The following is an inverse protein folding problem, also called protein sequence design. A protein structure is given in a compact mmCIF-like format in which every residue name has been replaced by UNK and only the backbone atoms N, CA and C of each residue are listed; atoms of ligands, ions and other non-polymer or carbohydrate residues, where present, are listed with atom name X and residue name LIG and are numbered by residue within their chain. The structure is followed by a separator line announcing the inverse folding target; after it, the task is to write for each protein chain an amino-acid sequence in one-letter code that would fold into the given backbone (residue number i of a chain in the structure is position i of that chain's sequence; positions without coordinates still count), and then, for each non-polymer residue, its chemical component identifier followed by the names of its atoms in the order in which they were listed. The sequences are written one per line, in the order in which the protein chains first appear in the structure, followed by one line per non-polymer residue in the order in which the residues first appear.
data_IF_240738182370
#
_entry.id   IF_240738182370
#
_cell.length_a   1.000
_cell.length_b   1.000
_cell.length_c   1.000
_cell.angle_alpha   90.00
_cell.angle_beta   90.00
_cell.angle_gamma   90.00
#
_symmetry.space_group_name_H-M   'P 1'
#
loop_
_entity.id
_entity.type
_entity.pdbx_description
1 polymer ?
#
# COMPACT_ATOMS: atom_id res chain seq x y z
N UNK A 1 -11.24 -16.44 3.43
CA UNK A 1 -11.92 -16.03 2.20
C UNK A 1 -11.03 -16.17 0.92
N UNK A 2 -11.67 -16.83 0.33
CA UNK A 2 -11.37 -17.07 -1.05
C UNK A 2 -10.64 -16.35 -1.83
N UNK A 3 -11.68 -14.79 -2.02
CA UNK A 3 -11.06 -13.63 -2.74
C UNK A 3 -9.75 -13.12 -2.13
N UNK A 4 -9.83 -12.98 -0.86
CA UNK A 4 -8.62 -12.34 0.44
C UNK A 4 -6.96 -13.16 -0.49
N UNK A 5 -7.31 -14.75 -0.46
CA UNK A 5 -6.17 -15.64 -1.05
C UNK A 5 -5.72 -15.46 -2.68
N UNK A 6 -6.80 -15.20 -3.24
CA UNK A 6 -6.54 -15.22 -4.74
C UNK A 6 -6.09 -13.88 -4.94
N UNK A 7 -6.35 -12.58 -3.97
CA UNK A 7 -5.45 -11.54 -4.22
C UNK A 7 -4.30 -11.06 -4.00
N UNK A 8 -3.90 -12.05 -2.71
CA UNK A 8 -2.50 -12.02 -1.76
C UNK A 8 -1.88 -12.86 -3.39
N UNK A 9 -2.42 -14.40 -4.15
CA UNK A 9 -1.42 -14.90 -4.93
C UNK A 9 -1.60 -14.18 -6.58
N UNK A 10 -1.87 -13.58 -6.74
CA UNK A 10 -1.88 -12.54 -7.46
C UNK A 10 -0.80 -11.44 -7.17
N UNK A 11 -1.00 -10.91 -6.08
CA UNK A 11 -0.06 -9.58 -5.82
C UNK A 11 1.30 -10.65 -5.47
N UNK A 12 1.79 -11.78 -4.99
CA UNK A 12 2.82 -12.32 -4.83
C UNK A 12 3.60 -12.44 -6.16
N UNK A 13 2.69 -13.38 -7.33
CA UNK A 13 2.96 -13.51 -8.53
C UNK A 13 3.73 -12.12 -9.28
N UNK A 14 2.27 -11.21 -9.21
CA UNK A 14 3.38 -9.68 -9.88
C UNK A 14 4.83 -9.22 -9.36
N UNK A 15 4.98 -9.53 -8.33
CA UNK A 15 6.18 -9.22 -7.02
C UNK A 15 7.24 -10.02 -7.92
N UNK A 16 6.83 -11.29 -7.92
CA UNK A 16 8.13 -12.38 -8.30
C UNK A 16 8.40 -11.93 -10.52
N UNK A 17 7.28 -12.10 -10.89
CA UNK A 17 7.38 -11.76 -12.26
C UNK A 17 8.25 -10.12 -12.74
N UNK A 18 7.46 -9.06 -11.65
CA UNK A 18 8.99 -8.10 -11.87
C UNK A 18 10.07 -8.09 -11.54
N UNK A 19 10.55 -9.16 -10.31
CA UNK A 19 11.17 -9.33 -9.77
C UNK A 19 12.76 -10.09 -10.90
N UNK A 20 11.98 -11.42 -11.68
CA UNK A 20 12.66 -12.22 -12.63
C UNK A 20 12.61 -11.33 -13.83
N UNK A 21 11.61 -10.00 -14.56
CA UNK A 21 11.85 -9.20 -15.52
C UNK A 21 13.39 -8.24 -15.54
N UNK A 22 14.31 -8.52 -14.82
CA UNK A 22 15.79 -7.98 -14.40
C UNK A 22 15.27 -6.47 -14.61
N UNK A 23 14.47 -5.84 -14.51
CA UNK A 23 14.29 -3.91 -14.59
C UNK A 23 15.09 -3.64 -13.47
N UNK A 24 15.67 -4.20 -12.38
CA UNK A 24 16.17 -4.13 -11.52
C UNK A 24 17.92 -4.28 -12.16
N UNK A 25 18.79 -3.16 -12.19
CA UNK A 25 20.24 -3.39 -12.49
C UNK A 25 20.83 -4.35 -11.58
N UNK A 26 21.76 -5.36 -12.30
CA UNK A 26 22.09 -6.52 -11.27
C UNK A 26 23.68 -6.24 -11.07
N UNK A 27 24.32 -4.82 -11.89
CA UNK A 27 25.53 -4.23 -11.28
C UNK A 27 25.54 -3.79 -9.37
N UNK A 28 26.07 -4.90 -9.06
CA UNK A 28 26.33 -4.94 -7.62
C UNK A 28 27.77 -3.70 -7.49
N UNK A 29 27.53 -2.31 -7.64
CA UNK A 29 28.28 -1.87 -7.40
C UNK A 29 28.68 -1.49 -5.64
N UNK A 30 30.11 -1.85 -5.74
CA UNK A 30 30.64 -1.76 -3.80
C UNK A 30 29.52 -1.19 -3.12
N UNK A 31 28.75 -1.90 -2.31
CA UNK A 31 28.18 -1.63 -0.86
C UNK A 31 28.58 -0.59 -0.21
N UNK A 32 28.75 0.79 -0.04
CA UNK A 32 29.13 1.58 0.77
C UNK A 32 28.80 1.18 2.24
N UNK A 33 29.72 1.44 3.22
CA UNK A 33 29.52 0.92 4.74
C UNK A 33 28.16 1.60 5.22
N UNK A 34 27.63 2.45 4.86
CA UNK A 34 26.36 2.87 5.53
C UNK A 34 25.40 2.03 4.71
N UNK A 35 25.69 1.25 3.90
CA UNK A 35 24.27 -0.12 3.36
C UNK A 35 24.48 -0.99 4.18
N UNK A 36 25.53 -1.16 5.23
CA UNK A 36 25.43 -2.31 6.61
C UNK A 36 25.01 -2.11 7.81
N UNK A 37 23.99 -0.95 7.83
CA UNK A 37 22.88 -0.68 8.79
C UNK A 37 22.39 -1.09 9.42
N UNK A 38 22.01 -1.95 10.66
CA UNK A 38 20.85 -2.84 11.24
C UNK A 38 19.59 -2.02 11.13
N UNK A 39 19.68 -0.89 11.45
CA UNK A 39 18.15 0.22 10.89
C UNK A 39 18.23 0.19 9.89
N UNK A 40 18.87 0.19 8.54
CA UNK A 40 18.26 0.05 7.00
C UNK A 40 17.67 -1.32 6.72
N UNK A 41 17.95 -2.33 7.85
CA UNK A 41 17.34 -3.58 7.19
C UNK A 41 15.76 -3.94 7.75
N UNK A 42 15.61 -2.93 8.88
CA UNK A 42 14.41 -2.93 9.41
C UNK A 42 13.74 -2.27 8.60
N UNK A 43 13.87 -0.85 8.68
CA UNK A 43 13.11 -0.17 7.64
C UNK A 43 13.08 -0.28 6.88
N UNK A 44 13.74 -0.65 5.38
CA UNK A 44 13.35 -1.68 4.19
C UNK A 44 12.23 -2.13 4.70
N UNK A 45 12.43 -3.94 5.35
CA UNK A 45 11.60 -4.62 6.24
C UNK A 45 9.94 -4.58 5.87
N UNK A 46 10.15 -3.04 6.78
CA UNK A 46 9.14 -2.99 7.31
C UNK A 46 8.39 -1.86 6.41
N UNK A 47 9.10 -0.79 5.29
CA UNK A 47 8.51 -0.45 4.38
C UNK A 47 8.09 -1.13 2.90
N UNK A 48 8.86 -2.28 3.10
CA UNK A 48 8.40 -3.45 1.59
C UNK A 48 7.20 -4.25 2.22
N UNK A 49 6.86 -5.11 3.38
CA UNK A 49 6.12 -4.96 3.89
C UNK A 49 4.11 -4.36 4.27
N UNK A 50 4.49 -2.77 4.41
CA UNK A 50 3.49 -1.50 4.43
C UNK A 50 3.14 -2.03 2.52
N UNK A 51 3.82 -2.12 1.67
CA UNK A 51 3.38 -1.51 0.40
C UNK A 51 2.67 -2.82 0.13
N UNK A 52 2.93 -3.96 0.11
CA UNK A 52 2.38 -5.67 0.44
C UNK A 52 0.96 -5.14 1.03
N UNK A 53 0.53 -4.78 2.12
CA UNK A 53 -0.73 -4.33 2.63
C UNK A 53 -1.41 -3.23 1.85
N UNK A 54 -1.20 -2.16 1.57
CA UNK A 54 -1.65 -1.32 0.70
C UNK A 54 -1.87 -1.86 -0.49
N UNK A 55 -0.52 -3.18 -1.55
CA UNK A 55 -1.17 -3.31 -2.69
C UNK A 55 -2.35 -4.01 -2.13
N UNK A 56 -2.34 -5.33 -1.97
CA UNK A 56 -3.41 -5.95 -1.43
C UNK A 56 -4.92 -4.95 -1.59
N UNK A 57 -4.99 -4.22 -0.57
CA UNK A 57 -6.04 -3.21 -0.50
C UNK A 57 -6.49 -2.67 -1.53
N UNK A 58 -5.55 -2.26 -2.91
CA UNK A 58 -5.80 -2.00 -4.25
C UNK A 58 -6.98 -3.11 -4.82
N UNK A 59 -6.09 -4.17 -4.65
CA UNK A 59 -6.35 -5.53 -5.53
C UNK A 59 -8.23 -5.49 -5.05
N UNK A 60 -8.25 -5.68 -3.93
CA UNK A 60 -9.28 -6.14 -3.18
C UNK A 60 -10.38 -4.60 -3.44
N UNK A 61 -9.64 -3.24 -3.34
CA UNK A 61 -10.99 -2.37 -4.00
C UNK A 61 -11.06 -2.16 -5.44
N UNK A 62 -10.24 -2.59 -6.49
CA UNK A 62 -10.58 -3.43 -7.52
C UNK A 62 -11.49 -4.25 -7.75
N UNK A 63 -11.74 -5.29 -7.03
CA UNK A 63 -12.72 -7.05 -7.20
C UNK A 63 -14.06 -5.55 -6.67
N UNK A 64 -14.14 -4.63 -5.63
CA UNK A 64 -15.19 -4.36 -5.39
C UNK A 64 -15.71 -3.48 -6.40
N UNK A 65 -14.95 -2.81 -7.27
CA UNK A 65 -15.85 -1.71 -8.54
C UNK A 65 -15.57 -2.95 -9.38
N UNK A 66 -15.34 -3.98 -9.53
CA UNK A 66 -15.99 -4.77 -11.03
C UNK A 66 -16.99 -5.69 -10.40
N UNK A 67 -17.48 -5.64 -8.87
CA UNK A 67 -19.14 -6.40 -8.08
C UNK A 67 -19.83 -5.20 -8.41
N UNK A 68 -19.11 -4.16 -8.53
CA UNK A 68 -20.71 -2.72 -8.51
C UNK A 68 -21.20 -2.94 -10.19
N UNK A 69 -19.79 -2.97 -11.29
CA UNK A 69 -20.67 -3.03 -12.38
C UNK A 69 -21.30 -4.20 -12.56
N UNK A 70 -20.86 -5.82 -12.61
CA UNK A 70 -21.77 -6.85 -12.12
C UNK A 70 -22.82 -7.35 -11.78
N UNK A 71 -22.98 -6.22 -10.67
CA UNK A 71 -24.60 -6.09 -9.98
C UNK A 71 -25.58 -6.31 -10.94
N UNK A 72 -26.59 -7.08 -10.97
CA UNK A 72 -27.63 -7.08 -11.58
C UNK A 72 -28.87 -7.64 -10.55
N UNK A 73 -30.31 -7.29 -10.89
CA UNK A 73 -31.27 -7.45 -10.01
C UNK A 73 -31.48 -8.78 -9.50
N UNK A 74 -31.02 -9.59 -10.03
CA UNK A 74 -30.98 -11.28 -9.42
C UNK A 74 -29.97 -11.61 -8.44
N UNK A 75 -28.36 -10.54 -8.66
CA UNK A 75 -28.19 -11.42 -7.05
C UNK A 75 -27.50 -9.81 -6.54
N UNK A 76 -28.03 -8.86 -6.49
CA UNK A 76 -28.25 -7.82 -5.55
C UNK A 76 -27.96 -7.94 -4.24
N UNK A 77 -28.05 -8.96 -3.50
CA UNK A 77 -28.16 -8.55 -2.19
C UNK A 77 -27.18 -9.62 -1.98
N UNK A 78 -26.45 -10.74 -2.39
CA UNK A 78 -25.50 -11.27 -2.24
C UNK A 78 -24.25 -10.88 -2.91
N UNK A 79 -24.30 -10.02 -3.49
CA UNK A 79 -23.19 -9.08 -4.20
C UNK A 79 -23.04 -7.70 -2.80
N UNK A 80 -24.64 -7.22 -2.47
CA UNK A 80 -23.78 -5.83 -1.83
C UNK A 80 -23.42 -6.82 -0.66
N UNK A 81 -23.54 -7.73 0.36
CA UNK A 81 -23.08 -8.08 1.08
C UNK A 81 -21.39 -8.26 1.15
N UNK A 82 -20.99 -9.09 -0.14
CA UNK A 82 -19.57 -9.05 -0.64
C UNK A 82 -19.17 -8.04 -0.57
N UNK A 83 -19.10 -6.69 -1.13
CA UNK A 83 -19.03 -5.62 -1.28
C UNK A 83 -19.01 -4.94 -0.04
N UNK A 84 -19.99 -5.37 0.95
CA UNK A 84 -19.22 -4.46 2.62
C UNK A 84 -17.99 -5.49 2.99
N UNK A 85 -18.39 -7.10 3.25
CA UNK A 85 -17.16 -7.61 3.45
C UNK A 85 -15.67 -7.19 2.83
N UNK A 86 -15.39 -7.27 1.72
CA UNK A 86 -14.41 -7.00 0.86
C UNK A 86 -14.17 -5.21 1.35
N UNK A 87 -15.15 -4.14 1.33
CA UNK A 87 -14.28 -2.99 1.82
C UNK A 87 -13.58 -2.66 3.08
N UNK A 88 -14.52 -3.87 4.53
CA UNK A 88 -14.49 -4.05 5.02
C UNK A 88 -12.80 -4.81 5.30
N UNK A 89 -12.80 -5.69 4.70
CA UNK A 89 -11.35 -5.76 4.72
C UNK A 89 -10.20 -5.11 4.06
N UNK A 90 -10.63 -4.53 3.18
CA UNK A 90 -9.41 -3.82 2.10
C UNK A 90 -9.06 -2.47 3.24
N UNK A 91 -10.02 -2.30 3.77
CA UNK A 91 -10.21 -0.77 4.97
C UNK A 91 -9.23 -1.04 6.15
N UNK A 92 -9.30 -2.31 6.88
CA UNK A 92 -8.31 -2.74 7.85
C UNK A 92 -7.08 -3.08 7.29
N UNK A 93 -6.95 -3.79 5.78
CA UNK A 93 -5.61 -3.90 5.05
C UNK A 93 -4.71 -2.48 5.03
N UNK A 94 -5.44 -1.97 4.87
CA UNK A 94 -4.87 -0.36 4.32
C UNK A 94 -4.68 0.61 5.67
N UNK A 95 -5.16 0.44 6.97
CA UNK A 95 -4.84 1.21 8.24
C UNK A 95 -3.67 0.19 8.71
N UNK A 96 -3.38 -1.01 8.36
CA UNK A 96 -2.19 -2.26 8.96
C UNK A 96 -0.92 -1.64 8.02
N UNK A 97 -0.97 -1.16 6.60
CA UNK A 97 -0.10 -0.84 5.64
C UNK A 97 0.42 0.56 6.15
N UNK A 98 -0.98 1.87 6.13
CA UNK A 98 -0.32 3.08 6.45
C UNK A 98 0.62 2.72 8.17
N UNK A 99 -0.23 2.26 8.45
CA UNK A 99 0.31 2.26 10.00
C UNK A 99 2.46 1.86 9.69
N UNK A 100 2.45 0.65 9.31
CA UNK A 100 3.91 0.04 9.03
C UNK A 100 4.70 1.25 8.25
N UNK A 101 3.52 1.91 7.40
CA UNK A 101 4.37 2.87 6.40
C UNK A 101 5.10 4.06 6.87
N UNK A 102 3.62 4.68 7.77
CA UNK A 102 4.22 5.77 8.80
C UNK A 102 5.61 5.49 9.72
N UNK A 103 5.92 3.80 10.30
CA UNK A 103 6.68 3.85 11.33
C UNK A 103 8.16 3.50 10.41
N UNK A 104 7.74 2.88 9.45
CA UNK A 104 8.78 2.69 8.31
C UNK A 104 9.69 4.08 7.86
N UNK A 105 8.40 5.26 7.25
CA UNK A 105 9.69 6.26 7.34
C UNK A 105 10.18 6.80 8.30
N UNK A 106 9.65 6.71 10.01
CA UNK A 106 10.34 7.30 10.68
C UNK A 106 11.87 6.80 11.05
N UNK A 107 11.61 4.97 11.01
CA UNK A 107 12.83 4.15 11.38
C UNK A 107 14.07 4.46 9.69
N UNK A 108 13.54 5.22 8.62
CA UNK A 108 14.24 5.49 7.69
C UNK A 108 15.21 6.98 8.04
N UNK A 109 14.22 7.91 9.00
CA UNK A 109 14.92 9.09 9.65
C UNK A 109 16.00 8.62 10.11
N UNK A 110 15.68 7.40 11.43
CA UNK A 110 16.76 6.70 12.50
C UNK A 110 17.82 6.48 11.49
N UNK A 111 17.79 5.91 9.91
CA UNK A 111 19.17 5.21 9.71
C UNK A 111 19.71 6.64 9.08
N UNK A 112 18.63 7.57 8.67
CA UNK A 112 19.65 8.45 7.75
C UNK A 112 20.08 9.65 8.48
N UNK A 113 19.64 9.53 10.23
CA UNK A 113 20.74 10.31 11.09
C UNK A 113 21.95 9.69 11.57
N UNK A 114 21.85 8.26 11.84
CA UNK A 114 23.32 7.31 11.79
C UNK A 114 23.99 7.42 10.55
N UNK A 115 23.60 7.62 9.32
CA UNK A 115 24.23 7.24 8.48
C UNK A 115 24.79 8.67 7.37
N UNK A 116 24.34 10.47 7.50
CA UNK A 116 24.48 10.95 7.20
C UNK A 116 24.02 12.15 8.15
N UNK A 117 23.79 11.71 9.24
CA UNK A 117 23.97 13.02 10.64
C UNK A 117 22.55 13.99 10.67
N UNK A 118 21.38 13.38 9.73
CA UNK A 118 20.43 14.13 9.73
C UNK A 118 19.23 13.43 9.69
N UNK A 119 17.85 13.51 10.24
CA UNK A 119 16.77 12.68 10.32
C UNK A 119 15.71 13.22 9.34
N UNK A 120 15.99 13.85 8.33
CA UNK A 120 15.05 14.52 7.42
C UNK A 120 15.97 15.27 6.57
N UNK A 121 15.53 15.43 5.73
CA UNK A 121 17.07 15.86 4.04
C UNK A 121 15.89 16.89 3.12
N UNK A 122 14.81 16.68 2.87
CA UNK A 122 13.67 16.98 2.25
C UNK A 122 14.05 16.23 0.74
N UNK A 123 14.43 15.27 0.66
CA UNK A 123 14.66 14.78 -1.03
C UNK A 123 13.76 14.01 -1.25
N UNK A 124 13.84 13.79 -2.77
CA UNK A 124 12.98 13.41 -3.71
C UNK A 124 11.86 11.75 -2.57
N UNK A 125 12.70 10.93 -2.30
CA UNK A 125 12.22 9.82 -1.62
C UNK A 125 11.43 9.64 -0.36
N UNK A 126 12.36 10.90 0.57
CA UNK A 126 11.76 10.95 2.08
C UNK A 126 10.41 12.05 1.81
N UNK A 127 10.26 12.58 0.64
CA UNK A 127 9.17 13.89 0.37
C UNK A 127 8.13 12.80 0.14
N UNK A 128 8.04 11.89 -1.14
CA UNK A 128 6.93 11.04 -1.58
C UNK A 128 6.53 9.92 -0.76
N UNK A 129 7.71 9.52 0.42
CA UNK A 129 6.96 8.89 1.36
C UNK A 129 6.14 9.64 2.13
N UNK A 130 6.62 10.96 2.89
CA UNK A 130 5.33 11.57 3.44
C UNK A 130 3.80 11.83 2.31
N UNK A 131 4.25 12.39 1.10
CA UNK A 131 2.61 12.41 0.43
C UNK A 131 2.57 10.82 0.16
N UNK A 132 2.95 9.71 0.28
CA UNK A 132 2.11 8.52 0.51
C UNK A 132 0.97 8.19 1.60
N UNK A 133 1.91 8.57 2.79
CA UNK A 133 1.00 8.69 4.10
C UNK A 133 -0.27 9.46 4.01
N UNK A 134 0.00 10.84 3.66
CA UNK A 134 -0.78 12.18 3.58
C UNK A 134 -2.10 11.73 2.86
N UNK A 135 -1.67 10.84 1.68
CA UNK A 135 -2.76 9.69 0.65
C UNK A 135 -3.61 8.92 1.41
N UNK A 136 -3.23 7.88 1.80
CA UNK A 136 -3.64 6.80 2.60
C UNK A 136 -4.24 7.54 3.70
N UNK A 137 -3.68 8.56 4.81
CA UNK A 137 -4.53 9.11 5.94
C UNK A 137 -5.76 9.35 5.11
N UNK A 138 -6.05 10.65 4.02
CA UNK A 138 -7.07 10.92 3.93
C UNK A 138 -7.66 10.13 3.20
N UNK A 139 -7.75 8.98 2.16
CA UNK A 139 -8.24 7.79 2.21
C UNK A 139 -9.09 7.13 3.07
N UNK A 140 -8.63 7.01 4.20
CA UNK A 140 -8.87 6.18 5.55
C UNK A 140 -10.23 7.31 6.49
N UNK A 141 -9.82 8.79 5.86
CA UNK A 141 -11.02 9.45 6.64
C UNK A 141 -11.81 10.09 5.91
N UNK A 142 -12.17 9.67 4.41
CA UNK A 142 -13.08 9.96 3.83
C UNK A 142 -14.25 9.29 4.20
N UNK A 143 -14.51 8.68 5.15
CA UNK A 143 -15.87 8.14 5.74
C UNK A 143 -16.48 9.14 6.59
N UNK A 144 -15.81 10.27 6.86
CA UNK A 144 -16.38 11.16 7.71
C UNK A 144 -16.86 12.54 7.20
N UNK A 145 -16.52 12.74 6.17
CA UNK A 145 -16.25 13.68 4.60
C UNK A 145 -18.10 12.96 4.52
N UNK A 146 -19.05 14.50 4.37
CA UNK A 146 -20.67 14.09 4.34
C UNK A 146 -20.64 14.10 2.96
N UNK A 147 -20.68 13.34 2.17
CA UNK A 147 -20.86 12.96 0.17
C UNK A 147 -19.40 12.26 -0.21
N UNK A 148 -18.39 12.32 0.52
CA UNK A 148 -17.40 11.48 -0.16
C UNK A 148 -17.94 9.64 0.81
N UNK A 149 -18.55 9.63 1.85
CA UNK A 149 -18.53 8.58 2.55
C UNK A 149 -19.41 7.40 1.85
N UNK A 150 -19.63 7.26 0.34
CA UNK A 150 -19.93 5.89 0.00
C UNK A 150 -18.99 5.18 -0.18
N UNK A 151 -19.03 3.80 -0.05
CA UNK A 151 -18.38 2.41 -0.59
C UNK A 151 -17.72 2.63 -1.33
N UNK A 152 -18.38 3.02 -2.80
CA UNK A 152 -18.18 3.24 -3.91
C UNK A 152 -16.75 4.09 -4.20
N UNK A 153 -16.99 5.27 -3.63
CA UNK A 153 -16.04 6.58 -3.24
C UNK A 153 -14.78 5.73 -2.75
N UNK A 154 -14.68 5.24 -2.18
CA UNK A 154 -13.58 4.67 -0.90
C UNK A 154 -12.89 3.77 -1.76
N UNK A 155 -13.36 2.72 -2.62
CA UNK A 155 -12.90 1.60 -3.56
C UNK A 155 -12.34 2.33 -4.57
N UNK A 156 -12.86 3.19 -5.09
CA UNK A 156 -12.23 4.22 -6.31
C UNK A 156 -11.24 4.98 -5.47
N UNK A 157 -10.91 5.65 -4.72
CA UNK A 157 -9.69 6.24 -4.44
C UNK A 157 -8.93 5.15 -3.91
N UNK A 158 -9.28 4.42 -3.06
CA UNK A 158 -8.16 3.54 -2.59
C UNK A 158 -7.72 2.59 -3.50
N UNK A 159 -8.57 2.35 -5.04
CA UNK A 159 -7.52 1.77 -6.11
C UNK A 159 -6.45 3.01 -6.93
N UNK A 160 -7.27 4.38 -7.24
CA UNK A 160 -6.21 4.95 -7.64
C UNK A 160 -5.17 5.36 -6.56
N UNK A 161 -5.63 5.31 -5.06
CA UNK A 161 -4.30 5.97 -4.16
C UNK A 161 -2.88 5.21 -4.39
N UNK A 162 -2.86 3.76 -4.84
CA UNK A 162 -1.92 2.69 -4.64
C UNK A 162 -0.63 3.57 -5.64
N UNK A 163 -1.37 4.28 -6.75
CA UNK A 163 -0.45 5.46 -7.99
C UNK A 163 0.89 6.16 -6.85
N UNK A 164 0.16 6.61 -5.51
CA UNK A 164 1.32 7.37 -4.37
C UNK A 164 2.76 6.63 -4.17
N UNK A 165 2.64 4.78 -4.44
CA UNK A 165 3.64 4.20 -4.05
C UNK A 165 4.39 3.76 -5.36
N UNK A 166 4.25 3.75 -6.29
CA UNK A 166 4.60 3.23 -7.57
C UNK A 166 5.25 4.89 -8.07
#
# INVERSE_FOLDING_TARGET
NAVVIAGTVVLAALMIFVAEMNLLDPEITPLQPVLKSYWLMIHVAVITGSYGFLGLACILSLLNLILYITQTNGNKSVIKRNINELTYVSEMTMTIGLFMLTIGTFLGGIWANESWGRYWGWDPKETWALVSVLVYAVILHLRFIPGLNSKFTFNLVAFWGYSAIL
#
